data_IF_660827158714
#
_entry.id   IF_660827158714
#
_cell.length_a   1.000
_cell.length_b   1.000
_cell.length_c   1.000
_cell.angle_alpha   90.00
_cell.angle_beta   90.00
_cell.angle_gamma   90.00
#
_symmetry.space_group_name_H-M   'P 1'
#
loop_
_entity.id
_entity.type
_entity.pdbx_description
1 polymer ?
#
# COMPACT_ATOMS: atom_id res chain seq x y z
N UNK A 1 15.01 -62.95 39.74
CA UNK A 1 14.22 -63.96 40.73
C UNK A 1 14.11 -63.05 41.64
N UNK A 2 12.63 -62.79 41.83
CA UNK A 2 11.42 -63.06 43.02
C UNK A 2 12.75 -62.38 44.37
N UNK A 3 12.16 -61.47 45.30
CA UNK A 3 10.75 -60.63 45.89
C UNK A 3 10.96 -61.53 47.18
N UNK A 4 10.45 -61.46 48.09
CA UNK A 4 9.17 -59.96 48.81
C UNK A 4 9.38 -60.33 50.38
N UNK A 5 9.57 -59.03 51.00
CA UNK A 5 9.08 -59.11 52.51
C UNK A 5 9.97 -58.68 53.53
N UNK A 6 9.81 -57.29 53.68
CA UNK A 6 9.25 -56.78 55.35
C UNK A 6 9.24 -57.18 56.69
N UNK A 7 9.84 -55.90 57.15
CA UNK A 7 8.83 -55.48 58.44
C UNK A 7 9.49 -54.64 59.36
N UNK A 8 8.80 -53.39 59.58
CA UNK A 8 9.09 -52.21 60.14
C UNK A 8 9.23 -52.54 61.59
N UNK A 9 10.10 -52.06 62.43
CA UNK A 9 10.05 -51.07 63.64
C UNK A 9 10.46 -49.58 64.07
N UNK A 10 10.13 -48.78 64.43
CA UNK A 10 9.77 -47.33 64.60
C UNK A 10 11.05 -47.20 66.39
N UNK A 11 11.28 -45.90 65.83
CA UNK A 11 11.99 -45.13 66.94
C UNK A 11 12.73 -45.92 67.94
N UNK A 12 13.52 -44.98 68.74
CA UNK A 12 13.62 -43.46 69.48
C UNK A 12 14.69 -42.74 69.55
N UNK A 13 14.58 -41.75 69.41
CA UNK A 13 15.49 -40.34 69.73
C UNK A 13 16.55 -39.86 70.09
N UNK A 14 17.68 -39.07 69.45
CA UNK A 14 18.07 -38.56 69.59
C UNK A 14 17.91 -36.79 69.43
N UNK A 15 17.48 -36.22 69.99
CA UNK A 15 16.86 -34.26 70.14
C UNK A 15 18.63 -33.85 69.86
N UNK A 16 19.08 -33.55 69.29
CA UNK A 16 19.77 -32.10 68.62
C UNK A 16 18.81 -30.88 68.36
N UNK A 17 18.38 -29.94 69.42
CA UNK A 17 18.27 -28.60 68.89
C UNK A 17 18.86 -28.23 68.26
N UNK A 18 18.24 -27.50 66.45
CA UNK A 18 19.12 -26.67 65.98
C UNK A 18 18.25 -25.57 66.32
N UNK A 19 18.94 -24.43 66.65
CA UNK A 19 18.55 -22.93 66.95
C UNK A 19 18.14 -22.57 65.45
N UNK A 20 17.06 -22.50 65.01
CA UNK A 20 16.82 -21.43 63.74
C UNK A 20 17.81 -20.18 63.16
N UNK A 21 18.45 -20.11 61.91
CA UNK A 21 19.27 -18.90 61.58
C UNK A 21 18.07 -17.80 61.47
N UNK A 22 18.41 -16.45 62.16
CA UNK A 22 18.12 -14.63 62.69
C UNK A 22 17.67 -15.00 61.08
N UNK A 23 15.78 -14.84 60.64
CA UNK A 23 15.86 -14.60 59.21
C UNK A 23 16.04 -13.08 59.07
N UNK A 24 17.22 -12.76 58.37
CA UNK A 24 17.30 -11.01 57.86
C UNK A 24 16.15 -11.17 57.21
N UNK A 25 15.46 -10.11 57.24
CA UNK A 25 14.40 -9.46 56.55
C UNK A 25 14.91 -9.22 55.11
N UNK A 26 14.83 -10.22 54.00
CA UNK A 26 14.92 -9.80 53.11
C UNK A 26 13.92 -9.03 51.84
N UNK A 27 14.41 -7.58 51.55
CA UNK A 27 13.76 -6.95 50.90
C UNK A 27 13.34 -7.45 49.89
N UNK A 28 12.27 -7.69 49.70
CA UNK A 28 11.06 -7.67 48.31
C UNK A 28 11.48 -7.05 47.25
N UNK A 29 11.93 -6.88 46.26
CA UNK A 29 11.60 -5.96 44.90
C UNK A 29 10.91 -6.29 44.40
N UNK A 30 10.06 -5.14 44.75
CA UNK A 30 8.98 -4.92 44.16
C UNK A 30 9.14 -4.49 42.74
N UNK A 31 8.91 -5.68 41.49
CA UNK A 31 8.92 -4.98 40.15
C UNK A 31 7.30 -4.09 39.95
N UNK A 32 8.39 -2.44 40.03
CA UNK A 32 7.13 -1.24 39.68
C UNK A 32 7.71 -1.85 38.01
N UNK A 33 6.11 -2.19 37.52
CA UNK A 33 6.51 -2.42 35.97
C UNK A 33 6.16 -0.80 35.82
N UNK A 34 7.22 -0.35 35.35
CA UNK A 34 7.38 1.46 34.53
C UNK A 34 6.72 1.09 33.49
N UNK A 35 5.32 2.25 33.57
CA UNK A 35 4.57 2.22 32.32
C UNK A 35 5.55 2.07 31.29
N UNK A 36 5.20 1.48 29.97
CA UNK A 36 6.08 0.77 28.66
C UNK A 36 6.72 2.78 28.15
N UNK A 37 7.98 2.95 28.22
CA UNK A 37 8.19 4.21 27.41
C UNK A 37 7.66 4.33 26.30
N UNK A 38 6.97 5.62 26.35
CA UNK A 38 6.21 6.07 25.24
C UNK A 38 6.87 6.33 23.82
N UNK A 39 7.09 5.82 23.00
CA UNK A 39 7.28 5.77 21.53
C UNK A 39 7.99 7.61 21.42
N UNK A 40 8.92 7.68 20.54
CA UNK A 40 9.47 8.88 20.48
C UNK A 40 8.10 9.53 19.22
N UNK A 41 7.99 8.69 18.37
CA UNK A 41 7.16 9.00 17.80
C UNK A 41 5.36 9.52 18.05
N UNK A 42 5.03 9.12 19.15
CA UNK A 42 4.03 9.19 19.73
C UNK A 42 4.03 10.78 20.11
N UNK A 43 5.10 10.69 21.20
CA UNK A 43 5.98 12.15 21.47
C UNK A 43 5.83 13.08 20.91
N UNK A 44 6.39 13.25 19.51
CA UNK A 44 6.44 14.39 18.50
C UNK A 44 5.12 14.72 17.62
N UNK A 45 4.68 13.48 18.23
CA UNK A 45 2.72 13.74 17.75
C UNK A 45 1.79 14.32 18.43
N UNK A 46 2.55 14.10 19.39
CA UNK A 46 1.50 14.75 20.68
C UNK A 46 1.71 16.10 20.47
N UNK A 47 2.81 16.44 20.48
CA UNK A 47 3.57 18.11 20.05
C UNK A 47 2.63 18.98 19.00
N UNK A 48 2.21 18.24 17.88
CA UNK A 48 1.16 18.57 16.98
C UNK A 48 0.13 19.79 17.59
N UNK A 49 -0.39 19.88 18.94
CA UNK A 49 -1.40 20.38 19.38
C UNK A 49 -0.83 21.96 19.67
N UNK A 50 0.57 21.90 20.17
CA UNK A 50 1.46 23.32 20.64
C UNK A 50 1.77 23.83 19.97
N UNK A 51 2.07 23.16 17.91
CA UNK A 51 2.32 24.18 16.81
C UNK A 51 1.36 25.32 16.58
N UNK A 52 2.45 26.46 16.26
CA UNK A 52 0.90 27.56 16.48
C UNK A 52 0.65 27.91 14.41
N UNK A 53 1.67 27.33 14.05
CA UNK A 53 0.87 27.11 12.36
C UNK A 53 1.41 26.18 11.53
N UNK A 54 1.07 25.94 10.37
CA UNK A 54 1.41 24.90 9.43
C UNK A 54 2.72 24.42 8.82
N UNK A 55 3.48 25.11 9.49
CA UNK A 55 5.13 25.64 9.11
C UNK A 55 5.74 24.79 10.23
N UNK A 56 5.34 25.12 11.91
CA UNK A 56 5.40 24.04 12.64
C UNK A 56 5.52 22.85 12.46
N UNK A 57 4.18 22.16 12.33
CA UNK A 57 3.10 21.05 12.07
C UNK A 57 4.20 20.46 11.16
N UNK A 58 4.43 20.99 9.93
CA UNK A 58 4.98 20.32 8.43
C UNK A 58 6.86 20.20 9.40
N UNK A 59 7.26 21.06 10.25
CA UNK A 59 8.64 20.59 10.38
C UNK A 59 8.49 19.26 11.39
N UNK A 60 7.58 19.24 12.35
CA UNK A 60 7.73 17.89 13.08
C UNK A 60 6.79 17.04 13.04
N UNK A 61 6.10 16.79 11.52
CA UNK A 61 6.51 15.66 11.00
C UNK A 61 6.96 14.79 9.94
N UNK A 62 7.84 15.96 9.73
CA UNK A 62 8.80 15.68 8.72
C UNK A 62 9.93 14.92 10.10
N UNK A 63 10.00 15.81 10.94
CA UNK A 63 10.93 15.06 12.19
C UNK A 63 10.38 13.62 12.38
N UNK A 64 9.20 12.99 12.61
CA UNK A 64 8.53 12.33 13.07
C UNK A 64 8.94 10.98 11.82
N UNK A 65 9.05 11.21 10.74
CA UNK A 65 9.25 10.76 9.78
C UNK A 65 10.70 10.36 9.79
N UNK A 66 11.70 11.21 10.14
CA UNK A 66 13.47 10.82 9.82
C UNK A 66 13.33 9.82 11.18
N UNK A 67 13.00 10.31 12.50
CA UNK A 67 12.78 9.35 13.46
C UNK A 67 11.54 7.78 13.70
N UNK A 68 11.58 7.22 12.77
CA UNK A 68 10.37 6.52 12.63
C UNK A 68 10.50 5.28 13.60
N UNK A 69 10.22 5.16 14.71
CA UNK A 69 10.37 4.22 15.77
C UNK A 69 9.05 4.11 16.21
N UNK A 70 8.14 3.07 15.80
CA UNK A 70 7.05 2.57 16.63
C UNK A 70 6.34 1.66 17.16
N UNK A 71 5.82 2.18 18.58
CA UNK A 71 5.92 0.79 19.67
C UNK A 71 4.71 0.81 19.02
N UNK A 72 4.03 -0.70 18.77
CA UNK A 72 2.91 -1.48 18.59
C UNK A 72 1.56 -0.88 19.32
N UNK A 73 1.58 -0.55 20.75
CA UNK A 73 1.27 -0.06 21.26
C UNK A 73 0.32 1.23 21.23
N UNK A 74 1.53 1.90 20.64
CA UNK A 74 1.30 3.59 20.53
C UNK A 74 0.56 3.64 19.18
N UNK A 75 0.32 3.01 18.18
CA UNK A 75 -0.49 2.89 17.20
C UNK A 75 -1.87 3.67 16.51
N UNK A 76 -2.77 2.85 17.45
CA UNK A 76 -4.34 3.46 17.58
C UNK A 76 -4.24 5.35 17.99
N UNK A 77 -3.52 5.51 19.11
CA UNK A 77 -3.29 6.69 19.65
C UNK A 77 -2.98 8.04 18.61
N UNK A 78 -1.68 7.36 17.57
CA UNK A 78 -0.99 8.08 16.81
C UNK A 78 -1.68 8.01 15.38
N UNK A 79 -1.94 7.05 14.94
CA UNK A 79 -3.21 7.40 14.23
C UNK A 79 -4.38 8.47 13.97
N UNK A 80 -5.50 8.13 15.54
CA UNK A 80 -6.32 9.36 15.89
C UNK A 80 -6.03 10.35 15.95
N UNK A 81 -4.41 11.04 16.55
CA UNK A 81 -4.04 12.15 16.22
C UNK A 81 -3.82 12.96 15.19
N UNK A 82 -3.35 11.71 14.45
CA UNK A 82 -2.85 12.67 12.72
C UNK A 82 -4.04 12.79 12.11
N UNK A 83 -5.43 11.94 12.07
CA UNK A 83 -6.69 11.84 11.71
C UNK A 83 -7.36 13.13 12.07
N UNK A 84 -7.08 13.56 13.47
CA UNK A 84 -8.08 14.11 14.05
C UNK A 84 -7.43 16.11 13.72
N UNK A 85 -5.78 15.37 13.45
CA UNK A 85 -5.28 17.08 12.75
C UNK A 85 -5.29 17.02 11.44
N UNK A 86 -5.46 16.37 10.87
CA UNK A 86 -5.67 16.34 9.42
C UNK A 86 -7.12 17.14 9.14
N UNK A 87 -7.90 16.76 9.82
CA UNK A 87 -9.57 17.13 9.77
C UNK A 87 -9.46 19.08 9.77
N UNK A 88 -8.62 19.26 10.82
CA UNK A 88 -8.44 21.11 11.26
C UNK A 88 -7.43 21.71 10.20
N UNK A 89 -6.62 21.20 9.83
CA UNK A 89 -5.13 21.66 8.86
C UNK A 89 -5.80 22.01 8.11
N UNK A 90 -5.47 22.93 7.14
CA UNK A 90 -5.64 23.77 5.76
C UNK A 90 -5.10 23.92 4.49
N UNK A 91 -3.41 23.27 5.17
CA UNK A 91 -2.30 23.34 4.05
C UNK A 91 -1.93 21.87 3.63
N UNK A 92 -2.35 22.14 2.34
CA UNK A 92 -2.59 20.85 1.52
C UNK A 92 -1.19 19.83 1.81
N UNK A 93 0.23 20.46 1.84
CA UNK A 93 1.49 19.92 1.99
C UNK A 93 1.83 19.01 3.51
N UNK A 94 0.55 19.90 4.62
CA UNK A 94 0.69 19.06 5.77
C UNK A 94 -0.07 18.28 5.62
N UNK A 95 -1.23 18.10 5.01
CA UNK A 95 -2.33 16.61 4.70
C UNK A 95 -1.78 16.02 4.13
N UNK A 96 -0.30 15.81 2.98
CA UNK A 96 -0.28 14.85 2.20
C UNK A 96 0.80 14.27 3.09
N UNK A 97 1.73 15.24 3.58
CA UNK A 97 2.42 14.35 4.77
C UNK A 97 2.34 13.88 5.77
N UNK A 98 0.92 13.85 6.60
CA UNK A 98 -0.01 12.99 6.99
C UNK A 98 -0.20 11.88 6.57
N UNK A 99 -0.51 11.68 5.44
CA UNK A 99 -1.36 10.69 4.59
C UNK A 99 -0.18 9.28 4.44
N UNK A 100 1.36 10.32 4.06
CA UNK A 100 2.52 9.68 3.98
C UNK A 100 2.84 9.15 5.35
N UNK A 101 3.04 9.48 5.94
CA UNK A 101 3.05 9.27 7.54
C UNK A 101 1.80 7.74 8.04
N UNK A 102 0.90 7.83 7.33
CA UNK A 102 -0.08 6.52 7.72
C UNK A 102 0.11 5.47 6.91
N UNK A 103 0.95 5.98 5.89
CA UNK A 103 1.35 4.78 4.97
C UNK A 103 2.47 4.38 5.53
N UNK A 104 3.48 5.17 5.86
CA UNK A 104 4.71 4.44 6.78
C UNK A 104 4.04 3.89 8.24
N UNK A 105 3.41 4.10 8.62
CA UNK A 105 2.68 3.24 9.76
C UNK A 105 2.15 1.79 9.65
N UNK A 106 1.38 1.72 8.56
CA UNK A 106 0.83 0.36 7.77
C UNK A 106 1.96 -0.55 7.35
N UNK A 107 3.25 -0.13 7.25
CA UNK A 107 4.25 -0.89 6.64
C UNK A 107 4.69 -1.81 8.27
N UNK A 108 4.39 -1.17 9.48
CA UNK A 108 4.82 -2.24 10.68
C UNK A 108 4.39 -3.12 10.60
N UNK A 109 5.14 -3.95 10.92
CA UNK A 109 4.57 -5.62 11.61
C UNK A 109 3.29 -6.08 12.05
N UNK A 110 2.96 -4.76 12.96
CA UNK A 110 1.82 -5.03 14.07
C UNK A 110 0.52 -4.36 13.15
N UNK A 111 0.75 -3.61 12.49
CA UNK A 111 -0.81 -2.72 12.49
C UNK A 111 -1.90 -3.24 11.74
N UNK A 112 -2.52 -2.64 11.83
CA UNK A 112 -3.90 -3.04 11.08
C UNK A 112 -4.11 -2.35 10.19
N UNK A 113 -3.43 -2.95 8.87
CA UNK A 113 -3.67 -2.35 7.22
C UNK A 113 -5.36 -1.66 6.92
N UNK A 114 -5.82 -2.92 7.08
CA UNK A 114 -7.35 -2.46 7.08
C UNK A 114 -7.98 -1.63 7.63
N UNK A 115 -7.79 -1.36 8.79
CA UNK A 115 -8.38 -0.40 9.64
C UNK A 115 -7.69 1.48 8.84
N UNK A 116 -6.21 1.45 8.71
CA UNK A 116 -5.45 2.39 8.41
C UNK A 116 -6.26 2.78 7.19
N UNK A 117 -6.37 1.85 5.95
CA UNK A 117 -7.08 2.36 4.36
C UNK A 117 -8.20 2.99 4.75
N UNK A 118 -9.11 2.28 5.60
CA UNK A 118 -10.34 2.61 5.90
C UNK A 118 -10.23 4.41 6.44
N UNK A 119 -9.61 4.52 7.25
CA UNK A 119 -9.20 5.62 7.46
C UNK A 119 -8.89 6.69 6.26
N UNK A 120 -7.71 6.40 5.64
CA UNK A 120 -7.04 7.17 4.89
C UNK A 120 -8.29 7.55 3.63
N UNK A 121 -9.19 6.09 3.33
CA UNK A 121 -10.36 6.49 2.42
C UNK A 121 -11.28 7.61 3.19
N UNK A 122 -11.64 7.62 4.20
CA UNK A 122 -12.40 8.40 5.03
C UNK A 122 -11.69 10.21 4.74
N UNK A 123 -10.35 9.60 5.34
CA UNK A 123 -10.07 11.18 5.44
C UNK A 123 -9.82 12.48 3.76
N UNK A 124 -10.04 11.24 2.75
CA UNK A 124 -9.88 11.69 1.07
C UNK A 124 -11.26 11.44 0.37
N UNK A 125 -12.23 11.46 1.37
CA UNK A 125 -13.40 11.46 0.69
C UNK A 125 -14.74 12.39 0.18
N UNK A 126 -13.96 13.69 1.42
CA UNK A 126 -14.69 15.35 1.06
C UNK A 126 -13.53 16.07 0.52
N UNK A 127 -11.67 16.00 0.15
CA UNK A 127 -11.14 16.60 -0.07
C UNK A 127 -11.32 17.29 -1.61
N UNK A 128 -10.62 18.67 -1.68
CA UNK A 128 -10.93 19.32 -2.76
C UNK A 128 -8.98 19.45 -3.56
N UNK A 129 -7.92 19.28 -2.27
CA UNK A 129 -6.49 19.55 -2.70
C UNK A 129 -6.41 18.07 -3.55
N UNK A 130 -5.90 18.19 -5.32
CA UNK A 130 -5.51 17.24 -5.78
C UNK A 130 -4.55 16.54 -5.55
N UNK A 131 -3.19 17.45 -4.47
CA UNK A 131 -2.26 16.63 -4.47
C UNK A 131 -2.53 15.50 -3.00
N UNK A 132 -3.62 16.41 -2.53
CA UNK A 132 -4.15 15.61 -1.23
C UNK A 132 -4.28 14.08 -1.40
N UNK A 133 -5.44 14.21 -2.76
CA UNK A 133 -6.31 13.47 -3.25
C UNK A 133 -5.26 12.11 -3.99
N UNK A 134 -4.24 12.39 -4.58
CA UNK A 134 -3.40 11.82 -5.29
C UNK A 134 -2.54 11.01 -4.44
N UNK A 135 -2.25 11.71 -3.06
CA UNK A 135 -1.37 11.24 -1.96
C UNK A 135 -2.43 10.12 -1.34
N UNK A 136 -3.17 10.13 -1.33
CA UNK A 136 -4.41 9.47 -0.53
C UNK A 136 -4.60 8.00 -1.35
N UNK A 137 -5.10 8.23 -2.74
CA UNK A 137 -4.60 7.22 -3.96
C UNK A 137 -3.61 6.15 -3.33
N UNK A 138 -2.34 6.95 -3.38
CA UNK A 138 -0.94 6.45 -2.97
C UNK A 138 -0.58 5.41 -2.31
N UNK A 139 -1.27 6.36 -0.88
CA UNK A 139 -1.31 5.60 0.15
C UNK A 139 -2.12 4.11 0.16
N UNK A 140 -3.79 4.40 -0.09
CA UNK A 140 -4.28 2.96 -0.25
C UNK A 140 -3.68 2.13 -1.38
N UNK A 141 -3.08 2.84 -2.44
CA UNK A 141 -2.53 1.70 -3.24
C UNK A 141 -1.49 1.28 -2.78
N UNK A 142 -0.32 1.41 -2.20
CA UNK A 142 0.84 0.85 -1.28
C UNK A 142 0.44 0.28 0.19
N UNK A 143 -0.53 0.43 0.66
CA UNK A 143 -1.62 -0.57 1.32
C UNK A 143 -2.07 -2.05 0.93
N UNK A 144 -2.68 -1.19 0.18
CA UNK A 144 -3.60 -2.42 -0.71
C UNK A 144 -2.54 -3.56 -1.59
N UNK A 145 -1.62 -3.66 -1.44
CA UNK A 145 0.01 -4.51 -1.76
C UNK A 145 0.14 -5.15 -0.48
N UNK A 146 -0.06 -4.49 0.34
CA UNK A 146 0.58 -5.62 1.51
C UNK A 146 -0.45 -6.75 1.51
N UNK A 147 -1.59 -6.08 1.39
CA UNK A 147 -3.43 -7.26 1.89
C UNK A 147 -3.46 -8.11 0.38
N UNK A 148 -2.56 -9.19 0.32
CA UNK A 148 -3.11 -9.93 -1.04
C UNK A 148 -3.77 -10.68 -1.51
N UNK A 149 -4.72 -11.22 0.25
CA UNK A 149 -5.25 -12.20 0.21
C UNK A 149 -6.96 -11.65 0.58
N UNK A 150 -7.33 -10.20 0.14
CA UNK A 150 -8.08 -10.15 0.57
C UNK A 150 -9.07 -9.19 -0.78
N UNK A 151 -9.34 -10.24 -1.51
CA UNK A 151 -10.25 -9.65 -3.02
C UNK A 151 -11.36 -8.80 -2.72
N UNK A 152 -12.01 -8.92 -1.74
CA UNK A 152 -13.26 -8.05 -1.72
C UNK A 152 -12.69 -6.62 -1.34
N UNK A 153 -11.51 -6.33 -0.49
CA UNK A 153 -10.93 -5.19 -0.25
C UNK A 153 -10.45 -4.66 -1.09
N UNK A 154 -9.62 -5.44 -2.07
CA UNK A 154 -9.25 -5.03 -3.52
C UNK A 154 -10.23 -4.36 -4.17
N UNK A 155 -11.50 -5.09 -4.59
CA UNK A 155 -12.60 -4.11 -5.62
C UNK A 155 -13.27 -3.30 -4.77
N UNK A 156 -13.12 -3.43 -3.70
CA UNK A 156 -13.12 -1.83 -3.25
C UNK A 156 -12.34 -0.45 -3.37
N UNK A 157 -11.20 -0.97 -3.34
CA UNK A 157 -10.19 0.12 -3.64
C UNK A 157 -9.69 0.27 -5.15
N UNK A 158 -10.37 -0.62 -6.15
CA UNK A 158 -10.44 -0.03 -7.67
C UNK A 158 -11.85 0.45 -7.83
N UNK A 159 -12.97 0.51 -7.17
CA UNK A 159 -14.36 1.05 -7.53
C UNK A 159 -13.69 2.78 -6.49
N UNK A 160 -13.55 2.35 -5.36
CA UNK A 160 -12.70 4.57 -5.12
C UNK A 160 -11.70 4.53 -6.09
N UNK A 161 -10.84 4.00 -6.65
CA UNK A 161 -9.84 4.49 -8.04
C UNK A 161 -10.59 5.03 -8.94
N UNK A 162 -11.49 4.30 -9.75
CA UNK A 162 -12.63 4.75 -10.67
C UNK A 162 -13.23 6.15 -10.28
N UNK A 163 -13.90 6.03 -9.16
CA UNK A 163 -14.92 7.00 -8.61
C UNK A 163 -13.97 8.74 -9.01
N UNK A 164 -12.37 8.29 -8.56
CA UNK A 164 -11.85 9.45 -8.80
C UNK A 164 -11.14 9.55 -10.16
N UNK A 165 -11.21 8.91 -11.18
CA UNK A 165 -10.76 8.72 -13.04
C UNK A 165 -11.38 10.12 -13.57
N UNK A 166 -12.42 10.57 -12.40
CA UNK A 166 -13.36 11.98 -13.45
C UNK A 166 -12.53 13.11 -12.63
N UNK A 167 -11.46 13.22 -11.43
CA UNK A 167 -10.77 14.13 -11.70
C UNK A 167 -10.26 15.02 -12.58
N UNK A 168 -9.35 16.58 -12.67
CA UNK A 168 -8.97 17.28 -13.20
C UNK A 168 -7.93 16.98 -13.52
N UNK A 169 -7.06 16.43 -12.63
CA UNK A 169 -5.86 16.25 -12.72
C UNK A 169 -5.12 15.35 -12.66
N UNK A 170 -4.25 15.59 -13.88
CA UNK A 170 -3.13 14.37 -14.31
C UNK A 170 -2.87 13.17 -13.00
N UNK A 171 -2.22 13.49 -11.94
CA UNK A 171 -1.71 13.27 -10.74
C UNK A 171 -3.02 12.31 -10.39
N UNK A 172 -4.22 13.21 -10.28
CA UNK A 172 -4.65 11.74 -9.53
C UNK A 172 -5.28 10.76 -10.53
N UNK A 173 -5.54 11.09 -11.71
CA UNK A 173 -6.06 10.32 -12.68
C UNK A 173 -4.70 9.11 -12.75
N UNK A 174 -3.37 9.59 -13.00
CA UNK A 174 -2.32 8.85 -13.06
C UNK A 174 -2.39 7.93 -11.99
N UNK A 175 -2.60 7.80 -10.56
CA UNK A 175 -2.60 7.12 -9.83
C UNK A 175 -4.02 6.18 -9.27
N UNK A 176 -4.74 6.58 -10.33
CA UNK A 176 -6.01 5.84 -9.96
C UNK A 176 -5.83 4.56 -11.54
N UNK A 177 -5.17 5.33 -12.34
CA UNK A 177 -4.80 4.03 -13.61
C UNK A 177 -3.83 3.56 -12.79
N UNK A 178 -2.77 3.69 -12.05
CA UNK A 178 -1.97 2.68 -11.45
C UNK A 178 -2.57 2.28 -10.44
N UNK A 179 -3.49 2.44 -10.00
CA UNK A 179 -4.47 1.83 -8.55
C UNK A 179 -5.07 0.34 -9.32
N UNK A 180 -6.19 0.85 -10.22
CA UNK A 180 -6.68 -0.43 -10.69
C UNK A 180 -5.68 -1.40 -11.63
N UNK A 181 -4.53 -1.13 -12.49
CA UNK A 181 -3.60 -1.99 -12.57
C UNK A 181 -3.20 -2.83 -11.89
N UNK A 182 -3.01 -2.65 -10.14
CA UNK A 182 -2.27 -3.51 -9.59
C UNK A 182 -3.26 -4.29 -8.86
N UNK A 183 -4.32 -3.49 -8.37
CA UNK A 183 -5.14 -4.27 -7.02
C UNK A 183 -6.55 -4.67 -8.34
N UNK A 184 -6.86 -4.80 -9.67
CA UNK A 184 -7.96 -5.59 -9.66
C UNK A 184 -7.36 -6.65 -9.58
N UNK A 185 -8.80 -7.86 -9.08
CA UNK A 185 -8.19 -9.28 -8.78
C UNK A 185 -8.28 -9.53 -10.41
N UNK A 186 -7.81 -10.79 -10.51
CA UNK A 186 -7.51 -11.85 -12.21
C UNK A 186 -9.15 -12.06 -12.89
N UNK A 187 -9.48 -11.01 -13.28
CA UNK A 187 -10.66 -11.49 -13.80
C UNK A 187 -10.21 -11.75 -15.28
N UNK A 188 -11.60 -12.20 -16.24
CA UNK A 188 -11.58 -13.17 -17.29
C UNK A 188 -12.71 -12.50 -17.94
N UNK A 189 -13.03 -12.76 -19.40
CA UNK A 189 -13.74 -12.34 -20.19
C UNK A 189 -14.45 -10.98 -20.15
N UNK A 190 -15.63 -10.80 -19.90
CA UNK A 190 -16.08 -9.47 -19.82
C UNK A 190 -16.33 -8.74 -19.05
N UNK A 191 -15.71 -9.17 -17.77
CA UNK A 191 -14.94 -8.37 -16.78
C UNK A 191 -14.10 -7.72 -17.21
N UNK A 192 -12.83 -8.50 -17.69
CA UNK A 192 -11.46 -7.74 -18.05
C UNK A 192 -11.59 -7.00 -19.48
N UNK A 193 -12.55 -7.55 -20.57
CA UNK A 193 -12.87 -6.67 -21.54
C UNK A 193 -13.61 -5.14 -21.07
N UNK A 194 -14.14 -5.11 -19.99
CA UNK A 194 -14.69 -3.64 -19.67
C UNK A 194 -13.21 -3.50 -19.08
N UNK A 195 -12.45 -3.94 -18.26
CA UNK A 195 -11.66 -3.03 -17.40
C UNK A 195 -10.46 -2.54 -18.50
N UNK A 196 -10.48 -3.30 -19.70
CA UNK A 196 -9.41 -2.73 -20.64
C UNK A 196 -10.04 -1.69 -21.49
N UNK A 197 -11.47 -1.50 -21.57
CA UNK A 197 -11.85 -0.69 -22.08
C UNK A 197 -11.77 0.83 -21.81
N UNK A 198 -12.37 0.54 -20.33
CA UNK A 198 -12.17 1.74 -19.43
C UNK A 198 -10.21 2.32 -19.59
N UNK A 199 -9.76 1.28 -19.45
CA UNK A 199 -8.21 1.74 -19.44
C UNK A 199 -7.72 2.17 -20.65
N UNK A 200 -8.22 1.95 -22.13
CA UNK A 200 -8.15 2.07 -23.19
C UNK A 200 -8.30 3.86 -23.62
N UNK A 201 -9.32 3.99 -23.08
CA UNK A 201 -10.39 5.32 -23.02
C UNK A 201 -9.41 6.28 -22.83
N UNK A 202 -8.32 5.93 -21.97
CA UNK A 202 -7.20 7.15 -21.88
C UNK A 202 -5.77 7.09 -22.55
N UNK A 203 -6.00 6.63 -23.36
CA UNK A 203 -4.94 6.78 -24.83
C UNK A 203 -4.64 7.77 -25.02
N UNK A 204 -5.57 8.60 -25.99
CA UNK A 204 -6.01 9.62 -26.21
C UNK A 204 -6.18 10.91 -25.54
N UNK A 205 -5.50 10.25 -23.91
CA UNK A 205 -5.89 11.71 -23.35
C UNK A 205 -5.20 12.84 -23.54
N UNK A 206 -5.58 14.25 -23.28
CA UNK A 206 -5.05 15.26 -23.65
C UNK A 206 -3.48 15.73 -22.94
N UNK A 207 -3.14 15.28 -21.38
CA UNK A 207 -1.99 15.12 -20.86
C UNK A 207 -1.35 13.65 -21.26
N UNK A 208 -0.13 13.62 -21.32
CA UNK A 208 0.81 12.54 -21.81
C UNK A 208 1.20 12.00 -20.77
N UNK A 209 1.15 12.34 -19.87
CA UNK A 209 1.51 11.86 -18.08
C UNK A 209 -0.19 10.31 -18.04
N UNK A 210 -1.13 10.80 -18.76
CA UNK A 210 -2.32 10.18 -18.22
C UNK A 210 -1.95 9.11 -19.42
N UNK A 211 -2.28 9.34 -20.87
CA UNK A 211 -1.98 8.46 -21.61
C UNK A 211 -0.55 7.30 -21.58
N UNK A 212 0.62 7.68 -21.25
CA UNK A 212 1.65 7.09 -20.59
C UNK A 212 1.71 5.88 -19.32
N UNK A 213 0.49 6.78 -18.55
CA UNK A 213 -0.16 5.66 -17.40
C UNK A 213 -0.50 4.59 -17.73
N UNK A 214 -1.94 5.27 -18.85
CA UNK A 214 -3.05 4.14 -19.43
C UNK A 214 -2.00 3.28 -20.11
N UNK A 215 -1.09 3.00 -20.68
CA UNK A 215 -0.69 2.50 -21.27
C UNK A 215 0.19 1.25 -20.57
N UNK A 216 1.30 1.82 -19.63
CA UNK A 216 1.68 1.40 -18.63
C UNK A 216 0.68 0.06 -17.61
N UNK A 217 -0.05 1.25 -17.20
CA UNK A 217 -1.71 -0.06 -16.56
C UNK A 217 -1.79 -1.30 -17.63
N UNK A 218 -2.36 -0.78 -18.82
CA UNK A 218 -2.09 -2.23 -19.77
C UNK A 218 -1.47 -3.13 -19.47
N UNK A 219 -0.26 -2.99 -19.44
CA UNK A 219 0.89 -3.84 -19.42
C UNK A 219 1.07 -4.23 -18.40
N UNK A 220 0.84 -3.71 -17.63
CA UNK A 220 0.63 -3.89 -15.71
C UNK A 220 -0.56 -5.07 -15.73
N UNK A 221 -1.89 -5.22 -16.62
CA UNK A 221 -2.77 -5.82 -16.60
C UNK A 221 -2.31 -7.20 -17.04
N UNK A 222 -1.46 -7.57 -18.12
CA UNK A 222 -1.49 -8.58 -19.10
C UNK A 222 -0.48 -9.30 -18.46
N UNK A 223 0.82 -8.62 -17.79
CA UNK A 223 1.95 -9.18 -17.36
C UNK A 223 1.03 -10.14 -15.96
N UNK A 224 -0.31 -9.56 -15.38
CA UNK A 224 -1.00 -10.71 -14.68
C UNK A 224 -1.65 -11.13 -15.05
N UNK A 225 -1.71 -11.52 -16.12
CA UNK A 225 -2.76 -12.26 -16.91
C UNK A 225 -3.76 -11.97 -17.81
N UNK A 226 -4.13 -10.92 -17.64
CA UNK A 226 -5.31 -10.13 -18.31
C UNK A 226 -4.68 -10.26 -19.89
N UNK A 227 -5.64 -10.86 -20.61
CA UNK A 227 -5.64 -11.14 -22.26
C UNK A 227 -5.68 -9.89 -22.85
N UNK A 228 -5.07 -9.62 -23.74
CA UNK A 228 -5.23 -8.36 -24.27
C UNK A 228 -5.82 -8.63 -25.90
N UNK A 229 -6.51 -8.22 -26.60
CA UNK A 229 -7.30 -7.99 -27.86
C UNK A 229 -6.27 -7.87 -28.38
N UNK A 230 -5.27 -9.00 -29.26
CA UNK A 230 -4.36 -8.40 -30.94
C UNK A 230 -4.79 -7.55 -31.94
N UNK A 231 -6.44 -7.38 -32.18
CA UNK A 231 -6.80 -6.52 -32.89
C UNK A 231 -6.10 -4.91 -32.62
N UNK A 232 -6.24 -4.36 -30.86
CA UNK A 232 -5.31 -3.47 -30.63
C UNK A 232 -4.06 -3.08 -31.27
N UNK A 233 -3.15 -4.07 -32.16
CA UNK A 233 -1.78 -3.72 -32.92
C UNK A 233 -1.40 -2.79 -33.30
N UNK A 234 -2.21 -2.59 -34.12
CA UNK A 234 -2.22 -1.29 -35.13
C UNK A 234 -2.60 -0.27 -34.47
N UNK A 235 -3.54 0.23 -33.63
CA UNK A 235 -4.20 1.52 -32.97
C UNK A 235 -2.74 1.76 -32.18
N UNK A 236 -2.11 0.54 -30.98
CA UNK A 236 -0.54 0.55 -30.13
C UNK A 236 0.48 1.26 -30.91
N UNK A 237 0.60 1.11 -32.55
CA UNK A 237 1.56 1.04 -33.10
C UNK A 237 1.66 2.89 -33.83
N UNK A 238 0.17 3.02 -34.20
CA UNK A 238 0.00 4.48 -34.24
C UNK A 238 0.24 5.33 -33.35
N UNK A 239 0.18 4.70 -31.92
CA UNK A 239 0.36 6.07 -30.84
C UNK A 239 2.16 6.00 -30.82
N UNK A 240 2.79 4.77 -31.52
CA UNK A 240 4.47 5.10 -31.61
C UNK A 240 4.68 6.54 -32.52
N UNK A 241 3.73 7.14 -32.26
CA UNK A 241 4.03 8.86 -33.59
C UNK A 241 3.91 10.07 -32.41
N UNK A 242 3.18 9.58 -31.24
CA UNK A 242 3.18 10.21 -29.92
C UNK A 242 3.89 11.46 -29.66
N UNK A 243 3.60 12.81 -29.24
CA UNK A 243 4.33 13.89 -29.67
C UNK A 243 5.89 14.02 -28.57
N UNK A 244 5.07 12.98 -26.96
CA UNK A 244 5.78 12.87 -25.49
C UNK A 244 6.76 11.64 -25.79
N UNK A 245 8.09 11.45 -25.89
CA UNK A 245 8.70 10.47 -24.96
C UNK A 245 8.57 9.43 -24.47
N UNK A 246 7.55 9.79 -23.21
CA UNK A 246 6.93 8.92 -22.38
C UNK A 246 6.50 8.62 -22.48
N UNK A 247 5.35 8.55 -23.48
CA UNK A 247 4.11 7.62 -23.93
C UNK A 247 4.95 6.67 -24.99
N UNK A 248 5.66 7.16 -26.17
CA UNK A 248 5.94 6.03 -26.94
C UNK A 248 6.96 5.30 -26.19
N UNK A 249 7.96 5.67 -25.12
CA UNK A 249 8.75 4.51 -24.51
C UNK A 249 7.87 3.16 -24.37
N UNK A 250 6.56 3.95 -23.35
CA UNK A 250 5.69 2.81 -22.81
C UNK A 250 4.82 1.85 -24.11
N UNK A 251 4.57 3.10 -24.99
CA UNK A 251 3.95 2.17 -26.18
C UNK A 251 4.81 1.09 -26.52
N UNK A 252 6.33 1.63 -26.57
CA UNK A 252 6.92 0.32 -27.88
C UNK A 252 7.19 -1.02 -26.90
N UNK A 253 7.01 -0.84 -25.08
CA UNK A 253 7.12 -1.92 -24.11
C UNK A 253 6.05 -3.15 -24.81
N UNK A 254 4.61 -2.04 -25.23
CA UNK A 254 3.60 -2.69 -25.42
C UNK A 254 3.46 -3.57 -26.93
N UNK A 255 4.07 -2.79 -27.75
CA UNK A 255 3.87 -3.24 -29.17
C UNK A 255 5.12 -4.62 -28.60
N UNK A 256 6.35 -4.43 -27.99
CA UNK A 256 6.94 -5.64 -27.79
C UNK A 256 6.58 -6.70 -27.34
N UNK A 257 4.93 -6.30 -26.35
CA UNK A 257 4.76 -7.12 -25.68
C UNK A 257 3.86 -8.07 -26.27
N UNK A 258 2.96 -7.87 -27.14
CA UNK A 258 1.87 -8.22 -28.06
C UNK A 258 2.97 -8.93 -28.79
N UNK A 259 3.88 -8.64 -29.66
CA UNK A 259 4.74 -9.08 -30.26
C UNK A 259 5.39 -10.76 -30.09
N UNK A 260 5.32 -11.08 -29.02
CA UNK A 260 5.95 -12.26 -28.05
C UNK A 260 4.81 -13.10 -27.68
N UNK A 261 3.58 -12.29 -27.62
CA UNK A 261 2.19 -12.88 -26.60
C UNK A 261 1.56 -13.52 -27.80
N UNK A 262 1.77 -13.16 -28.84
CA UNK A 262 0.96 -13.46 -30.45
C UNK A 262 1.42 -13.33 -31.54
N UNK A 263 2.79 -13.89 -31.36
CA UNK A 263 3.31 -14.04 -32.70
C UNK A 263 3.30 -14.79 -34.03
N UNK A 264 2.20 -15.28 -33.93
CA UNK A 264 1.88 -16.24 -35.17
C UNK A 264 0.62 -15.58 -35.73
N UNK A 265 -0.06 -13.86 -35.06
CA UNK A 265 -0.99 -13.68 -35.50
C UNK A 265 -0.93 -13.10 -36.83
N UNK A 266 -1.18 -12.53 -38.03
CA UNK A 266 -1.00 -11.88 -39.43
C UNK A 266 -1.55 -10.46 -39.41
N UNK A 267 -0.70 -9.65 -39.25
CA UNK A 267 -1.21 -8.40 -39.27
C UNK A 267 -0.54 -6.95 -40.73
N UNK A 268 -1.94 -6.53 -41.25
CA UNK A 268 -1.00 -5.76 -42.32
C UNK A 268 -0.73 -4.34 -42.14
N UNK A 269 0.40 -4.52 -42.95
CA UNK A 269 1.82 -2.93 -42.90
C UNK A 269 1.27 -2.08 -42.98
N UNK A 270 1.28 -1.21 -42.13
CA UNK A 270 0.85 0.34 -42.50
C UNK A 270 1.47 1.03 -43.28
N UNK A 271 0.41 1.48 -44.86
CA UNK A 271 -0.05 2.12 -45.61
C UNK A 271 1.01 1.14 -47.04
N UNK A 272 1.10 -0.57 -46.61
CA UNK A 272 0.62 -1.45 -47.62
C UNK A 272 -0.56 -2.92 -46.99
N UNK A 273 -0.71 -3.42 -48.58
CA UNK A 273 -1.11 -4.72 -48.76
C UNK A 273 -0.35 -6.12 -48.27
N UNK A 274 0.59 -5.99 -47.58
CA UNK A 274 1.86 -6.64 -47.27
C UNK A 274 1.30 -7.47 -46.04
N UNK A 275 0.92 -8.81 -45.73
CA UNK A 275 0.44 -9.05 -44.57
C UNK A 275 2.12 -9.85 -44.09
N UNK A 276 2.48 -10.19 -43.11
CA UNK A 276 3.35 -10.10 -41.73
C UNK A 276 3.23 -10.77 -40.97
N UNK A 277 3.81 -11.61 -40.05
CA UNK A 277 3.62 -12.18 -38.99
C UNK A 277 3.72 -10.83 -37.95
N UNK A 278 2.87 -10.74 -36.70
CA UNK A 278 3.30 -9.76 -35.72
C UNK A 278 4.56 -9.63 -35.02
N UNK A 279 5.14 -10.88 -34.84
CA UNK A 279 6.40 -10.99 -34.21
C UNK A 279 7.67 -10.49 -35.30
N UNK A 280 7.10 -10.72 -36.26
CA UNK A 280 7.96 -9.91 -37.41
C UNK A 280 8.17 -8.45 -37.75
N UNK A 281 7.29 -7.56 -37.16
CA UNK A 281 6.39 -6.32 -37.97
C UNK A 281 6.95 -5.63 -36.00
N UNK A 282 7.04 -6.36 -35.09
CA UNK A 282 6.83 -5.90 -33.98
C UNK A 282 9.19 -5.60 -33.68
N UNK A 283 9.73 -6.19 -34.62
CA UNK A 283 10.54 -5.95 -34.11
C UNK A 283 12.09 -6.14 -34.89
#
# INVERSE_FOLDING_TARGET
MTAVLKKRALAEYSHTIQEPPLQVPTKKLKLINKPAASSPVLALISCLESCKNSREVLRTLLRTSDNFELSTSDIPEVLKKLSDHFKLEAESAVRVKILSLLLDIGKEPSADIISIIDEAIMLIKNEVSHKVIAQGINTILNLGKLVTDNVSLHYKLVEIAKNYLKDVSHAVKCKCLETIGVLIPVCTGNEADKILELVSSYFDNEDARVRSQAFSTTIALHERGIKINPNVYKDVCNCLKDDYEIVRKVVLKLVWLLGITYPEIVVTLQDSEQEIRLIDDAF
#
